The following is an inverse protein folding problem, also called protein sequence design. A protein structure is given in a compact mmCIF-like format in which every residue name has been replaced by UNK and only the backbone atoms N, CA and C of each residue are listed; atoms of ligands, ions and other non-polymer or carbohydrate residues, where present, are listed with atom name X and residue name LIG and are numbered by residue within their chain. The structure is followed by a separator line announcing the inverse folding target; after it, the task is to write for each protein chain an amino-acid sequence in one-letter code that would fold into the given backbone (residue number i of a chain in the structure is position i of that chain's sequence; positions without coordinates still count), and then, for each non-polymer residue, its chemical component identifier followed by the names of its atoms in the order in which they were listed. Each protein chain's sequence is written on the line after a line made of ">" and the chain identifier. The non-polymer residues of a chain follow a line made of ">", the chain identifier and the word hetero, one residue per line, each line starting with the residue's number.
data_IF_528352595182
#
_entry.id   IF_528352595182
#
_cell.length_a   1.000
_cell.length_b   1.000
_cell.length_c   1.000
_cell.angle_alpha   90.00
_cell.angle_beta   90.00
_cell.angle_gamma   90.00
#
_symmetry.space_group_name_H-M   'P 1'
#
loop_
_entity.id
_entity.type
_entity.pdbx_description
1 polymer ?
#
# COMPACT_ATOMS: atom_id res chain seq x y z
N UNK A 1 -62.15 -19.95 -19.06
CA UNK A 1 -61.08 -20.40 -19.55
C UNK A 1 -60.03 -19.02 -18.33
N UNK A 2 -59.02 -18.86 -18.06
CA UNK A 2 -58.22 -18.71 -17.12
C UNK A 2 -57.14 -17.98 -17.63
N UNK A 3 -56.81 -16.35 -18.07
CA UNK A 3 -55.57 -15.75 -18.62
C UNK A 3 -54.66 -15.49 -17.50
N UNK A 4 -54.20 -15.65 -17.15
CA UNK A 4 -52.57 -15.42 -16.45
C UNK A 4 -51.74 -14.30 -16.85
N UNK A 5 -51.90 -13.05 -17.02
CA UNK A 5 -50.61 -12.48 -17.10
C UNK A 5 -49.42 -12.46 -16.09
N UNK A 6 -48.36 -13.18 -16.31
CA UNK A 6 -47.02 -12.89 -15.76
C UNK A 6 -46.49 -12.01 -16.50
N UNK A 7 -46.44 -10.60 -15.79
CA UNK A 7 -45.46 -9.77 -16.01
C UNK A 7 -44.03 -10.47 -15.73
N UNK A 8 -43.08 -10.62 -16.58
CA UNK A 8 -41.80 -10.90 -16.23
C UNK A 8 -41.16 -9.23 -15.77
N UNK A 9 -40.45 -9.54 -14.90
CA UNK A 9 -39.31 -8.32 -13.87
C UNK A 9 -38.18 -8.64 -14.85
N UNK A 10 -37.54 -7.97 -15.65
CA UNK A 10 -36.50 -8.61 -16.20
C UNK A 10 -35.23 -7.75 -15.03
N UNK A 11 -34.60 -8.43 -13.91
CA UNK A 11 -33.68 -7.39 -13.59
C UNK A 11 -32.25 -7.51 -14.08
N UNK A 12 -32.04 -6.16 -15.07
CA UNK A 12 -30.65 -6.60 -14.99
C UNK A 12 -30.34 -5.83 -13.89
N UNK A 13 -29.62 -6.76 -13.35
CA UNK A 13 -28.10 -6.48 -12.52
C UNK A 13 -27.03 -5.95 -13.22
N UNK A 14 -27.06 -4.85 -13.58
CA UNK A 14 -26.25 -4.06 -14.04
C UNK A 14 -24.42 -4.63 -12.95
N UNK A 15 -23.34 -5.28 -14.33
CA UNK A 15 -22.26 -5.67 -13.67
C UNK A 15 -21.85 -4.07 -13.87
N UNK A 16 -21.99 -3.59 -12.42
CA UNK A 16 -20.45 -2.62 -12.48
C UNK A 16 -19.17 -2.90 -12.91
N UNK A 17 -18.80 -2.34 -14.05
CA UNK A 17 -17.46 -2.30 -14.71
C UNK A 17 -16.89 -0.85 -13.70
N UNK A 18 -16.64 -1.45 -12.21
CA UNK A 18 -15.34 -0.67 -11.27
C UNK A 18 -14.62 -1.64 -11.59
N UNK A 19 -13.09 -0.43 -11.28
CA UNK A 19 -12.22 -1.35 -10.42
C UNK A 19 -12.38 -1.93 -8.98
N UNK A 20 -12.02 -3.16 -8.91
CA UNK A 20 -12.88 -3.80 -7.69
C UNK A 20 -11.52 -3.31 -6.19
N UNK A 21 -11.63 -3.10 -5.02
CA UNK A 21 -10.88 -2.67 -4.56
C UNK A 21 -10.34 -4.33 -3.66
N UNK A 22 -9.52 -3.90 -3.73
CA UNK A 22 -8.64 -5.69 -3.08
C UNK A 22 -7.99 -5.70 -1.45
N UNK A 23 -8.09 -6.29 -0.33
CA UNK A 23 -7.15 -6.09 0.83
C UNK A 23 -6.27 -7.37 0.66
N UNK A 24 -5.26 -7.02 1.46
CA UNK A 24 -4.13 -7.82 1.48
C UNK A 24 -3.58 -7.70 2.96
N UNK A 25 -3.09 -9.25 3.20
CA UNK A 25 -1.90 -9.11 4.51
C UNK A 25 -0.55 -9.48 4.16
N UNK A 26 0.00 -8.84 5.19
CA UNK A 26 1.70 -8.75 5.01
C UNK A 26 2.39 -8.67 5.84
N UNK A 27 4.20 -8.57 5.84
CA UNK A 27 4.41 -8.40 6.93
C UNK A 27 5.59 -7.35 6.81
N UNK A 28 5.82 -5.81 7.65
CA UNK A 28 6.92 -5.55 7.27
C UNK A 28 7.85 -5.49 8.85
N UNK A 29 9.06 -4.47 8.38
CA UNK A 29 9.77 -4.28 9.33
C UNK A 29 9.71 -2.64 9.65
N UNK A 30 9.86 -2.27 10.86
CA UNK A 30 10.12 -0.74 10.95
C UNK A 30 11.24 -0.39 10.88
N UNK A 31 11.81 0.51 9.99
CA UNK A 31 12.95 1.21 9.81
C UNK A 31 13.11 2.71 10.41
N UNK A 32 12.21 3.19 10.68
CA UNK A 32 12.26 4.56 10.88
C UNK A 32 10.98 5.11 11.79
N UNK A 33 10.92 5.99 12.88
CA UNK A 33 9.84 6.24 13.11
C UNK A 33 10.10 8.22 13.53
N UNK A 34 9.47 8.86 12.66
CA UNK A 34 9.81 10.40 13.06
C UNK A 34 8.79 11.17 13.46
N UNK A 35 8.87 11.61 14.74
CA UNK A 35 7.21 12.90 14.83
C UNK A 35 7.32 13.79 14.65
N UNK A 36 6.51 13.97 13.27
CA UNK A 36 6.36 14.93 12.59
C UNK A 36 5.97 16.16 13.29
N UNK A 37 4.83 16.47 13.98
CA UNK A 37 4.56 17.49 15.07
C UNK A 37 4.30 16.69 16.37
N UNK A 38 4.26 17.32 17.62
CA UNK A 38 3.74 17.60 18.49
C UNK A 38 2.86 18.73 19.41
N UNK A 39 2.03 18.47 20.16
CA UNK A 39 1.09 19.40 21.11
C UNK A 39 2.03 20.17 21.91
N UNK A 40 1.04 21.07 22.38
CA UNK A 40 1.80 21.67 23.66
C UNK A 40 2.30 21.12 24.52
N UNK A 41 1.93 19.77 25.20
CA UNK A 41 2.31 19.26 26.00
C UNK A 41 3.01 18.43 25.39
N UNK A 42 4.04 18.33 24.25
CA UNK A 42 4.90 17.06 23.48
C UNK A 42 4.36 16.24 23.57
N UNK A 43 3.60 15.82 22.93
CA UNK A 43 2.76 14.40 22.94
C UNK A 43 2.73 14.63 21.26
N UNK A 44 3.09 13.08 20.81
CA UNK A 44 3.37 13.42 19.28
C UNK A 44 1.62 13.25 19.14
N UNK A 45 1.30 14.33 18.04
CA UNK A 45 0.15 14.32 17.33
C UNK A 45 0.25 13.78 15.61
N UNK A 46 1.67 13.86 15.07
CA UNK A 46 1.68 13.40 13.84
C UNK A 46 2.86 12.64 13.94
N UNK A 47 3.23 11.18 13.19
CA UNK A 47 4.57 10.24 13.01
C UNK A 47 4.30 10.09 11.62
N UNK A 48 5.91 9.97 11.23
CA UNK A 48 6.10 9.17 10.16
C UNK A 48 6.49 7.67 10.49
N UNK A 49 5.69 6.69 9.64
CA UNK A 49 6.59 5.58 9.87
C UNK A 49 7.32 5.12 8.64
N UNK A 50 8.01 4.78 9.07
CA UNK A 50 9.01 3.89 7.70
C UNK A 50 9.52 2.64 7.79
N UNK A 51 9.19 2.00 6.70
CA UNK A 51 8.94 0.50 7.19
C UNK A 51 9.32 -0.48 5.31
N UNK A 52 10.28 -1.43 5.66
CA UNK A 52 10.55 -2.05 4.55
C UNK A 52 9.92 -3.23 4.22
N UNK A 53 9.08 -3.91 3.34
CA UNK A 53 8.59 -4.89 2.93
C UNK A 53 9.28 -6.40 3.04
N UNK A 54 9.01 -7.08 4.37
CA UNK A 54 10.33 -8.32 4.56
C UNK A 54 10.29 -9.12 3.16
N UNK A 55 8.80 -9.37 2.93
CA UNK A 55 8.66 -10.60 2.35
C UNK A 55 8.69 -9.76 0.49
N UNK A 56 9.02 -8.91 0.51
CA UNK A 56 9.28 -8.26 -1.07
C UNK A 56 10.54 -8.17 -1.72
N UNK A 57 10.59 -8.89 -3.11
CA UNK A 57 12.19 -8.69 -3.24
C UNK A 57 12.42 -7.25 -3.37
N UNK A 58 13.94 -7.05 -3.16
CA UNK A 58 14.71 -5.45 -3.59
C UNK A 58 14.09 -4.52 -2.16
N UNK A 59 15.19 -3.35 -2.16
CA UNK A 59 14.69 -2.36 -1.58
C UNK A 59 13.03 -1.60 -1.50
N UNK A 60 12.14 -1.92 -0.88
CA UNK A 60 10.93 -1.78 -1.09
C UNK A 60 10.78 -0.79 0.26
N UNK A 61 10.98 0.31 -0.20
CA UNK A 61 10.50 0.74 1.07
C UNK A 61 9.27 2.05 1.38
N UNK A 62 8.24 1.80 2.25
CA UNK A 62 7.13 2.77 2.33
C UNK A 62 7.36 3.67 3.70
N UNK A 63 6.82 4.60 3.31
CA UNK A 63 6.50 6.12 4.64
C UNK A 63 4.87 6.00 4.75
N UNK A 64 4.34 6.05 5.93
CA UNK A 64 3.14 6.24 6.30
C UNK A 64 2.75 7.16 7.24
N UNK A 65 1.96 7.96 6.72
CA UNK A 65 2.06 8.81 7.93
C UNK A 65 0.91 8.74 8.78
N UNK A 66 0.57 9.02 9.90
CA UNK A 66 -0.42 8.77 10.64
C UNK A 66 -0.81 10.39 11.36
N UNK A 67 -2.22 10.46 11.83
CA UNK A 67 -2.43 11.40 12.89
C UNK A 67 -2.37 10.98 14.37
N UNK A 68 -3.14 11.28 15.06
CA UNK A 68 -2.77 11.34 16.66
C UNK A 68 -3.13 10.09 16.81
N UNK A 69 -4.01 9.40 16.93
CA UNK A 69 -4.58 8.54 17.47
C UNK A 69 -3.22 6.95 16.89
N UNK A 70 -3.39 7.08 15.66
CA UNK A 70 -2.30 6.42 15.59
C UNK A 70 -0.63 6.63 15.74
N UNK A 71 -0.59 7.92 15.87
CA UNK A 71 1.16 8.06 16.38
C UNK A 71 0.80 7.76 18.15
N UNK A 72 0.14 8.31 18.64
CA UNK A 72 0.04 7.64 20.02
C UNK A 72 -0.12 5.78 19.73
N UNK A 73 -0.81 5.09 19.42
CA UNK A 73 -1.24 3.63 18.84
C UNK A 73 0.04 3.11 18.91
N UNK A 74 1.25 3.52 18.27
CA UNK A 74 2.32 2.86 17.29
C UNK A 74 3.85 3.13 18.29
N UNK A 75 4.01 4.20 19.84
CA UNK A 75 4.77 3.96 20.49
C UNK A 75 5.06 2.96 20.93
N UNK A 76 4.49 2.18 21.23
CA UNK A 76 4.97 0.34 21.52
C UNK A 76 6.22 -0.06 21.21
N UNK A 77 5.46 0.34 19.52
CA UNK A 77 6.50 -0.51 18.63
C UNK A 77 7.81 0.36 18.30
N UNK A 78 8.79 -0.35 18.04
CA UNK A 78 10.34 0.50 17.66
C UNK A 78 11.09 0.08 16.53
N UNK A 79 12.28 0.59 16.31
CA UNK A 79 12.79 -0.28 14.89
C UNK A 79 12.91 -1.26 15.25
N UNK A 80 13.67 -1.98 14.30
CA UNK A 80 13.49 -2.84 14.06
C UNK A 80 12.46 -4.26 14.28
N UNK A 81 11.45 -4.00 14.72
CA UNK A 81 10.48 -4.85 15.03
C UNK A 81 9.56 -5.25 13.39
N UNK A 82 9.20 -6.40 13.96
CA UNK A 82 8.02 -6.63 12.27
C UNK A 82 7.18 -7.24 12.70
N UNK A 83 6.31 -6.70 12.16
CA UNK A 83 4.47 -6.46 12.59
C UNK A 83 3.85 -7.15 11.02
N UNK A 84 2.70 -7.41 11.21
CA UNK A 84 1.96 -7.54 10.38
C UNK A 84 1.09 -6.73 9.94
N UNK A 85 0.55 -6.26 8.63
CA UNK A 85 -0.08 -5.08 8.54
C UNK A 85 -1.24 -5.57 7.31
N UNK A 86 -1.94 -4.38 7.24
CA UNK A 86 -3.25 -5.19 6.50
C UNK A 86 -3.31 -3.54 4.92
N UNK A 87 -3.09 -4.14 3.95
CA UNK A 87 -2.98 -3.11 2.86
C UNK A 87 -4.12 -3.33 2.15
N UNK A 88 -4.85 -1.87 1.70
CA UNK A 88 -5.49 -1.81 0.45
C UNK A 88 -5.25 -0.95 -0.98
N UNK A 89 -5.65 -2.18 -1.67
CA UNK A 89 -5.42 -1.31 -2.82
C UNK A 89 -6.21 -1.34 -3.70
N UNK A 90 -6.46 -0.19 -4.15
CA UNK A 90 -7.73 0.01 -4.53
C UNK A 90 -7.56 1.72 -5.81
N UNK A 91 -8.70 1.92 -6.58
CA UNK A 91 -8.52 2.19 -8.05
C UNK A 91 -8.05 4.06 -7.61
N UNK A 92 -6.95 4.38 -8.14
CA UNK A 92 -6.85 5.40 -8.05
C UNK A 92 -7.66 6.86 -9.48
N UNK A 93 -8.75 7.66 -9.15
CA UNK A 93 -9.09 8.23 -10.35
C UNK A 93 -8.28 8.66 -11.52
N UNK A 94 -6.71 9.02 -11.06
CA UNK A 94 -5.54 9.28 -12.23
C UNK A 94 -5.67 7.96 -12.98
N UNK A 95 -6.18 7.07 -13.12
CA UNK A 95 -6.00 5.48 -13.54
C UNK A 95 -4.66 4.69 -13.71
N UNK A 96 -4.76 4.55 -12.08
CA UNK A 96 -3.89 3.47 -12.13
C UNK A 96 -3.99 2.86 -10.62
N UNK A 97 -3.79 1.74 -9.79
CA UNK A 97 -3.83 1.11 -9.12
C UNK A 97 -2.71 1.82 -8.14
N UNK A 98 -3.34 1.95 -6.83
CA UNK A 98 -2.26 2.41 -5.72
C UNK A 98 -2.89 1.33 -4.42
N UNK A 99 -1.96 1.14 -3.83
CA UNK A 99 -1.89 0.77 -2.54
C UNK A 99 -1.40 1.38 -1.75
N UNK A 100 -2.24 1.21 0.33
CA UNK A 100 -1.72 1.69 1.28
C UNK A 100 -2.02 0.74 2.60
N UNK A 101 -0.99 1.19 3.44
CA UNK A 101 -1.55 0.19 4.53
C UNK A 101 -2.50 0.99 5.78
N UNK A 102 -3.67 0.16 6.07
CA UNK A 102 -4.75 1.05 6.99
C UNK A 102 -4.52 0.42 8.15
N UNK A 103 -3.66 -0.69 8.18
CA UNK A 103 -3.76 -1.23 9.54
C UNK A 103 -1.87 -1.85 9.56
N UNK A 104 -1.53 -1.70 10.97
CA UNK A 104 0.17 -1.69 11.24
C UNK A 104 -0.01 -2.41 12.88
N UNK A 105 0.38 -3.81 12.82
CA UNK A 105 0.09 -4.73 13.73
C UNK A 105 -1.27 -4.42 14.55
N UNK A 106 -1.76 -3.48 15.56
CA UNK A 106 -3.18 -3.51 16.14
C UNK A 106 -3.43 -1.37 16.05
N UNK A 107 -2.52 -1.12 15.13
CA UNK A 107 -2.80 0.04 14.81
C UNK A 107 -3.23 0.37 13.55
N UNK A 108 -4.96 1.38 13.78
CA UNK A 108 -5.52 1.80 12.30
C UNK A 108 -5.19 2.59 12.52
N UNK A 109 -5.31 3.26 10.97
CA UNK A 109 -5.34 4.75 10.19
C UNK A 109 -6.06 4.74 9.23
N UNK A 110 -6.53 5.64 8.44
CA UNK A 110 -7.19 6.23 7.80
C UNK A 110 -6.09 6.49 6.33
N UNK A 111 -6.82 6.05 5.15
CA UNK A 111 -6.02 6.41 3.79
C UNK A 111 -6.04 7.65 3.20
N UNK A 112 -5.05 8.80 3.61
CA UNK A 112 -5.03 9.93 2.83
C UNK A 112 -4.27 9.59 1.46
N UNK A 113 -4.95 9.16 0.67
CA UNK A 113 -4.78 9.20 -0.75
C UNK A 113 -3.87 10.88 -1.30
N UNK A 114 -3.94 11.34 -0.79
CA UNK A 114 -3.76 12.85 -1.31
C UNK A 114 -2.64 13.34 -0.77
N UNK A 115 -1.90 12.51 0.53
CA UNK A 115 -1.30 13.54 1.81
C UNK A 115 0.13 13.28 1.20
N UNK A 116 0.60 13.98 1.29
CA UNK A 116 2.66 13.94 0.41
C UNK A 116 3.52 13.53 1.62
N UNK A 117 3.14 12.79 2.80
CA UNK A 117 3.17 12.61 3.87
C UNK A 117 3.66 11.02 3.74
N UNK A 118 2.83 10.19 2.99
CA UNK A 118 2.71 9.19 2.48
C UNK A 118 3.26 8.67 1.56
N UNK A 119 4.13 8.04 1.11
CA UNK A 119 5.25 7.71 0.09
C UNK A 119 5.66 6.35 0.03
N UNK A 120 5.67 5.98 -1.37
CA UNK A 120 6.85 4.98 -1.35
C UNK A 120 8.25 5.26 -1.87
N UNK A 121 9.65 4.72 -1.47
CA UNK A 121 10.62 4.38 -2.35
C UNK A 121 10.96 2.81 -2.63
N UNK A 122 10.72 2.65 -3.53
CA UNK A 122 11.22 1.91 -4.66
C UNK A 122 11.73 1.96 -5.69
N UNK A 123 13.03 1.36 -6.06
CA UNK A 123 13.63 1.15 -7.18
C UNK A 123 14.40 0.01 -7.51
N UNK A 124 14.17 -0.88 -8.15
CA UNK A 124 14.49 -1.79 -8.68
C UNK A 124 15.72 -1.89 -10.21
N UNK A 125 16.57 -2.12 -9.92
CA UNK A 125 17.96 -2.09 -10.89
C UNK A 125 18.79 -3.73 -11.45
N UNK A 126 18.55 -3.46 -12.38
CA UNK A 126 18.95 -4.84 -13.58
C UNK A 126 20.34 -4.38 -13.91
N UNK A 127 21.26 -5.45 -14.39
CA UNK A 127 22.67 -5.12 -15.05
C UNK A 127 22.17 -5.33 -16.27
N UNK A 128 22.60 -3.78 -17.39
CA UNK A 128 22.75 -4.08 -18.63
C UNK A 128 23.69 -5.17 -19.42
N UNK A 129 23.59 -6.01 -20.23
CA UNK A 129 24.69 -7.04 -20.82
C UNK A 129 24.33 -6.31 -22.32
N UNK A 130 25.98 -6.39 -22.83
CA UNK A 130 26.46 -5.91 -24.07
C UNK A 130 27.20 -6.96 -24.32
N UNK A 131 27.45 -7.89 -25.31
CA UNK A 131 28.34 -8.73 -25.73
C UNK A 131 28.69 -10.39 -24.75
N UNK A 132 28.10 -10.24 -23.76
CA UNK A 132 28.38 -10.93 -22.50
C UNK A 132 28.73 -10.74 -21.32
N UNK A 133 28.93 -8.85 -21.42
CA UNK A 133 29.37 -8.69 -20.57
C UNK A 133 28.63 -7.35 -19.96
N UNK A 134 28.22 -7.44 -18.13
CA UNK A 134 27.73 -6.14 -17.87
C UNK A 134 29.05 -4.66 -18.25
N UNK A 135 27.99 -4.17 -18.64
CA UNK A 135 28.22 -2.76 -19.55
C UNK A 135 27.39 -1.50 -18.26
N UNK A 136 26.76 -1.43 -17.80
CA UNK A 136 26.17 -0.44 -17.07
C UNK A 136 25.36 -1.37 -15.81
N UNK A 137 23.83 -0.49 -15.65
CA UNK A 137 22.44 -1.03 -14.67
C UNK A 137 21.33 -0.17 -15.39
N UNK A 138 20.20 -0.48 -15.02
CA UNK A 138 19.27 0.46 -15.41
C UNK A 138 18.08 0.28 -14.13
N UNK A 139 17.81 0.97 -13.52
CA UNK A 139 16.98 1.26 -13.15
C UNK A 139 15.57 1.32 -13.07
N UNK A 140 14.41 0.94 -12.44
CA UNK A 140 13.39 1.08 -12.91
C UNK A 140 12.18 1.20 -11.67
N UNK A 141 11.34 2.07 -11.36
CA UNK A 141 10.30 2.15 -10.25
C UNK A 141 8.93 1.93 -10.95
N UNK A 142 9.04 1.04 -11.95
CA UNK A 142 8.22 0.08 -12.38
C UNK A 142 8.28 -1.15 -11.96
N UNK A 143 6.82 -1.65 -10.87
CA UNK A 143 7.16 -2.70 -10.53
C UNK A 143 7.78 -4.09 -11.10
N UNK A 144 8.77 -4.86 -11.23
CA UNK A 144 8.78 -5.89 -11.70
C UNK A 144 8.16 -7.04 -11.52
N UNK A 145 7.95 -8.49 -12.66
CA UNK A 145 7.17 -9.63 -12.53
C UNK A 145 7.14 -9.91 -11.60
N UNK A 146 8.69 -10.25 -10.77
CA UNK A 146 9.21 -11.12 -9.82
C UNK A 146 8.26 -10.55 -8.51
N UNK A 147 8.82 -8.71 -8.20
CA UNK A 147 7.98 -8.57 -7.26
C UNK A 147 6.12 -8.27 -7.60
N UNK A 148 5.75 -8.53 -8.24
CA UNK A 148 4.60 -8.29 -8.32
C UNK A 148 3.58 -9.70 -8.33
N UNK A 149 4.23 -10.44 -8.29
CA UNK A 149 4.56 -12.15 -7.99
C UNK A 149 4.27 -12.44 -6.66
N UNK A 150 5.00 -11.78 -5.86
CA UNK A 150 5.19 -12.41 -4.17
C UNK A 150 4.54 -10.85 -3.15
N UNK A 151 4.06 -10.11 -3.91
CA UNK A 151 3.92 -8.80 -3.13
C UNK A 151 2.59 -7.95 -4.34
N UNK A 152 1.17 -8.38 -4.37
CA UNK A 152 0.67 -8.31 -5.60
C UNK A 152 0.10 -6.98 -5.68
N UNK A 153 0.04 -6.50 -4.35
CA UNK A 153 -0.35 -5.07 -4.09
C UNK A 153 -0.17 -4.37 -4.64
N UNK A 154 1.29 -4.27 -5.14
CA UNK A 154 2.22 -3.65 -5.50
C UNK A 154 2.42 -3.65 -7.40
N UNK A 155 0.85 -3.64 -7.66
CA UNK A 155 0.38 -4.17 -8.97
C UNK A 155 0.05 -2.30 -9.39
N UNK A 156 0.74 -1.73 -10.76
CA UNK A 156 0.11 -0.26 -10.74
C UNK A 156 -0.90 -0.76 -11.82
N UNK A 157 -1.52 -1.71 -12.35
CA UNK A 157 -2.19 -2.21 -13.64
C UNK A 157 -3.45 -2.78 -13.33
#
# INVERSE_FOLDING_TARGET
>A
MRFRLLFAVACFAGLGCGHPDENFESVIQVVRRDVVEKDEKGDAIQVDMEMEWDPCPGDQLQVIRGGPEFAKCTEKYKVGDYLPVKVKHFWDPRGTYRWDIYEMGDCKRDIEAYAEGSYEKSQECDDEKAYGRTVGFKCSRRPFRKLVSICPWMARQ
#
